data_IF_552331847018
#
_entry.id   IF_552331847018
#
_cell.length_a   1.000
_cell.length_b   1.000
_cell.length_c   1.000
_cell.angle_alpha   90.00
_cell.angle_beta   90.00
_cell.angle_gamma   90.00
#
_symmetry.space_group_name_H-M   'P 1'
#
loop_
_entity.id
_entity.type
_entity.pdbx_description
1 polymer ?
#
# COMPACT_ATOMS: atom_id res chain seq x y z
N UNK A 1 -10.87 17.21 4.98
CA UNK A 1 -10.30 15.56 4.94
C UNK A 1 -9.00 15.29 4.27
N UNK A 2 -8.05 14.53 4.91
CA UNK A 2 -7.18 14.24 4.31
C UNK A 2 -7.03 13.51 3.05
N UNK A 3 -6.71 13.40 2.08
CA UNK A 3 -6.97 12.64 1.37
C UNK A 3 -5.39 11.32 1.12
N UNK A 4 -6.07 10.07 0.84
CA UNK A 4 -4.97 9.04 1.30
C UNK A 4 -4.49 8.41 -0.20
N UNK A 5 -3.50 8.71 0.11
CA UNK A 5 -2.58 8.01 -1.83
C UNK A 5 -1.64 6.82 -1.32
N UNK A 6 -2.53 6.04 -2.01
CA UNK A 6 -1.55 4.45 -1.83
C UNK A 6 -0.89 4.48 -3.28
N UNK A 7 0.49 3.60 -3.31
CA UNK A 7 1.24 3.11 -4.56
C UNK A 7 1.56 1.97 -4.50
N UNK A 8 0.95 1.33 -4.96
CA UNK A 8 1.70 -0.31 -5.31
C UNK A 8 2.53 -0.53 -6.33
N UNK A 9 3.99 -1.11 -5.78
CA UNK A 9 4.81 -1.21 -7.16
C UNK A 9 5.06 -2.30 -7.17
N UNK A 10 4.54 -3.53 -8.30
CA UNK A 10 4.57 -4.96 -8.41
C UNK A 10 5.28 -5.25 -9.43
N UNK A 11 5.82 -6.47 -9.89
CA UNK A 11 7.09 -6.84 -10.88
C UNK A 11 6.16 -7.83 -11.35
N UNK A 12 5.30 -7.11 -12.70
CA UNK A 12 4.70 -8.08 -13.51
C UNK A 12 3.80 -8.98 -13.27
N UNK A 13 3.12 -9.95 -13.67
CA UNK A 13 1.73 -10.64 -13.13
C UNK A 13 2.19 -11.89 -12.41
N UNK A 14 2.73 -11.73 -11.83
CA UNK A 14 3.51 -13.22 -10.63
C UNK A 14 2.50 -13.58 -9.96
N UNK A 15 2.56 -14.29 -9.08
CA UNK A 15 1.56 -14.90 -7.76
C UNK A 15 1.27 -13.59 -7.04
N UNK A 16 2.74 -13.18 -6.61
CA UNK A 16 2.69 -12.46 -5.38
C UNK A 16 2.20 -11.13 -5.74
N UNK A 17 2.61 -10.14 -7.05
CA UNK A 17 1.98 -9.11 -7.38
C UNK A 17 0.47 -9.25 -7.31
N UNK A 18 -0.38 -10.59 -7.70
CA UNK A 18 -1.38 -10.53 -8.25
C UNK A 18 -2.21 -10.60 -6.65
N UNK A 19 -1.55 -11.20 -5.91
CA UNK A 19 -1.92 -11.22 -4.32
C UNK A 19 -2.27 -10.12 -3.87
N UNK A 20 -0.43 -9.48 -3.84
CA UNK A 20 -0.48 -7.98 -3.35
C UNK A 20 -1.56 -7.11 -4.00
N UNK A 21 -1.88 -7.17 -5.07
CA UNK A 21 -3.02 -6.16 -6.04
C UNK A 21 -4.01 -6.89 -5.01
N UNK A 22 -4.62 -7.59 -5.52
CA UNK A 22 -6.03 -8.05 -4.55
C UNK A 22 -5.86 -8.21 -3.24
N UNK A 23 -4.97 -8.14 -2.49
CA UNK A 23 -5.37 -7.45 -0.65
C UNK A 23 -5.58 -6.29 -0.73
N UNK A 24 -4.94 -5.20 -1.85
CA UNK A 24 -5.02 -3.83 -1.56
C UNK A 24 -6.18 -3.35 -1.88
N UNK A 25 -6.95 -3.59 -3.20
CA UNK A 25 -8.49 -3.74 -3.43
C UNK A 25 -9.42 -4.23 -1.84
N UNK A 26 -8.60 -5.21 -1.92
CA UNK A 26 -10.16 -5.67 -0.68
C UNK A 26 -10.01 -4.82 0.99
N UNK A 27 -8.66 -4.27 1.00
CA UNK A 27 -8.00 -3.44 1.98
C UNK A 27 -8.94 -2.45 2.08
N UNK A 28 -8.87 -1.79 0.66
CA UNK A 28 -9.36 -0.52 -0.05
C UNK A 28 -11.32 -0.52 0.16
N UNK A 29 -11.63 -1.37 0.05
CA UNK A 29 -13.21 -1.67 -0.03
C UNK A 29 -13.45 -1.55 1.22
N UNK A 30 -12.83 -2.16 2.24
CA UNK A 30 -13.66 -2.11 3.30
C UNK A 30 -13.29 -1.31 4.41
N UNK A 31 -12.30 -0.43 4.03
CA UNK A 31 -11.96 0.64 5.04
C UNK A 31 -12.05 1.72 5.17
N UNK A 32 -11.95 2.28 3.31
CA UNK A 32 -12.09 3.70 3.03
C UNK A 32 -13.48 4.47 2.06
N UNK A 33 -13.98 5.03 3.21
CA UNK A 33 -15.48 5.45 2.08
C UNK A 33 -14.86 6.66 1.59
N UNK A 34 -13.97 6.93 1.87
CA UNK A 34 -13.96 8.00 0.82
C UNK A 34 -12.36 8.54 -0.07
N UNK A 35 -11.47 9.28 -0.36
CA UNK A 35 -11.10 9.74 -1.10
C UNK A 35 -9.68 9.11 -0.61
N UNK A 36 -9.50 8.08 -1.69
CA UNK A 36 -8.24 7.01 -1.64
C UNK A 36 -7.79 7.18 -2.90
N UNK A 37 -6.85 6.99 -3.32
CA UNK A 37 -5.68 7.30 -4.54
C UNK A 37 -4.93 6.49 -4.63
N UNK A 38 -5.43 4.99 -5.14
CA UNK A 38 -4.46 3.78 -5.15
C UNK A 38 -3.65 4.14 -6.94
N UNK A 39 -2.49 3.40 -6.80
CA UNK A 39 -1.87 3.86 -8.02
C UNK A 39 -1.07 2.25 -8.04
N UNK A 40 -0.79 1.49 -9.30
CA UNK A 40 -0.54 0.18 -9.55
C UNK A 40 0.67 0.16 -10.21
N UNK A 41 2.04 0.24 -9.76
CA UNK A 41 3.23 0.34 -10.82
C UNK A 41 3.84 -0.87 -11.13
N UNK A 42 3.98 -1.25 -12.15
CA UNK A 42 4.94 -2.15 -12.59
C UNK A 42 6.32 -1.73 -12.85
N UNK A 43 6.95 -2.58 -12.22
CA UNK A 43 8.37 -1.97 -12.41
C UNK A 43 9.14 -2.15 -13.29
N UNK A 44 8.50 -3.14 -14.24
CA UNK A 44 9.05 -3.18 -15.60
C UNK A 44 8.74 -2.78 -16.40
N UNK A 45 7.75 -2.64 -16.18
CA UNK A 45 7.17 -1.38 -17.81
C UNK A 45 7.44 0.55 -17.18
N UNK A 46 7.75 0.60 -16.20
CA UNK A 46 8.34 1.99 -15.47
C UNK A 46 9.57 1.49 -14.60
N UNK A 47 10.45 1.47 -15.40
CA UNK A 47 11.83 1.43 -14.36
C UNK A 47 12.33 2.42 -13.76
N UNK A 48 11.97 3.72 -14.64
CA UNK A 48 12.32 5.29 -14.31
C UNK A 48 11.79 5.10 -12.95
N UNK A 49 10.70 4.94 -12.65
CA UNK A 49 9.78 5.17 -11.17
C UNK A 49 10.44 4.30 -10.27
N UNK A 50 11.23 2.79 -10.83
CA UNK A 50 11.33 2.49 -10.19
C UNK A 50 12.78 3.09 -9.37
N UNK A 51 13.84 3.39 -10.27
CA UNK A 51 14.83 3.94 -10.18
C UNK A 51 14.99 4.99 -9.06
N UNK A 52 13.70 5.64 -9.31
CA UNK A 52 13.56 7.21 -8.73
C UNK A 52 13.32 7.17 -7.43
N UNK A 53 12.78 6.30 -7.12
CA UNK A 53 11.65 5.46 -5.87
C UNK A 53 12.54 4.95 -4.96
N UNK A 54 13.79 4.47 -5.46
CA UNK A 54 14.40 3.30 -4.73
C UNK A 54 13.63 2.18 -4.41
N UNK A 55 12.89 1.93 -5.60
CA UNK A 55 11.94 0.22 -5.55
C UNK A 55 13.35 -0.63 -5.51
N UNK A 56 13.22 -1.32 -4.47
CA UNK A 56 15.22 -2.33 -4.24
C UNK A 56 13.93 -3.97 -4.44
N UNK A 57 12.52 -3.75 -4.02
CA UNK A 57 11.88 -5.09 -3.33
C UNK A 57 10.85 -4.75 -3.98
N UNK A 58 9.74 -5.97 -4.53
CA UNK A 58 8.62 -5.71 -4.57
C UNK A 58 7.88 -7.13 -4.27
N UNK A 59 6.49 -7.26 -4.01
CA UNK A 59 5.40 -6.11 -3.90
C UNK A 59 6.15 -4.87 -2.84
N UNK A 60 5.93 -3.67 -2.77
CA UNK A 60 6.38 -2.80 -1.65
C UNK A 60 4.68 -1.70 -1.99
N UNK A 61 4.43 -1.67 -0.62
CA UNK A 61 3.20 -0.38 -0.67
C UNK A 61 3.89 0.94 -0.17
N UNK A 62 3.53 1.59 -1.11
CA UNK A 62 3.92 3.29 0.01
C UNK A 62 2.52 4.37 0.07
N UNK A 63 2.87 4.52 1.52
CA UNK A 63 1.51 5.35 1.52
C UNK A 63 2.48 6.89 1.18
N UNK A 64 1.94 7.82 0.46
CA UNK A 64 2.47 8.95 0.49
C UNK A 64 1.25 10.34 1.10
N UNK A 65 0.64 9.92 1.50
CA UNK A 65 -0.69 10.60 1.89
C UNK A 65 -1.69 10.00 2.60
N UNK A 66 -1.73 10.72 4.06
CA UNK A 66 -1.43 11.76 4.78
C UNK A 66 -0.28 11.31 5.18
N UNK A 67 1.23 12.36 5.22
CA UNK A 67 2.51 12.52 6.05
C UNK A 67 2.20 11.62 7.03
N UNK A 68 3.07 10.73 7.86
CA UNK A 68 4.27 10.44 7.25
C UNK A 68 4.50 9.43 6.01
N UNK A 69 5.38 9.24 5.31
CA UNK A 69 5.68 8.28 3.94
C UNK A 69 6.14 7.07 4.85
N UNK A 70 4.81 6.07 4.34
CA UNK A 70 5.21 4.77 5.06
C UNK A 70 5.02 3.68 3.79
N UNK A 71 6.72 2.82 4.31
CA UNK A 71 6.56 2.04 3.00
C UNK A 71 6.52 0.37 3.70
N UNK A 72 5.78 -0.77 3.18
CA UNK A 72 5.47 -1.54 3.58
C UNK A 72 5.58 -2.55 2.84
N UNK A 73 6.69 -3.52 3.19
CA UNK A 73 7.20 -4.67 2.13
C UNK A 73 6.90 -6.02 2.86
N UNK A 74 6.19 -6.93 1.68
CA UNK A 74 5.86 -8.14 1.78
C UNK A 74 4.54 -7.79 2.24
N UNK A 75 3.57 -9.06 3.26
CA UNK A 75 2.14 -9.56 2.78
C UNK A 75 1.56 -8.59 3.34
N UNK A 76 0.47 -8.48 2.44
CA UNK A 76 -0.72 -7.59 3.28
C UNK A 76 -1.95 -7.91 3.37
N UNK A 77 -2.06 -8.93 3.74
CA UNK A 77 -3.28 -10.12 3.73
C UNK A 77 -3.79 -9.45 4.91
N UNK A 78 -2.73 -9.16 5.92
CA UNK A 78 -3.69 -8.81 7.78
C UNK A 78 -3.90 -7.26 7.67
N UNK A 79 -5.31 -7.44 7.23
CA UNK A 79 -5.37 -5.83 6.96
C UNK A 79 -5.76 -4.66 8.69
N UNK A 80 -5.42 -5.44 9.45
CA UNK A 80 -5.49 -4.58 10.32
C UNK A 80 -4.04 -4.13 11.01
N UNK A 81 -3.18 -4.83 10.77
CA UNK A 81 -1.86 -4.54 10.77
C UNK A 81 -1.36 -3.80 9.71
N UNK A 82 -1.76 -3.83 8.53
CA UNK A 82 -1.13 -2.64 7.57
C UNK A 82 -1.72 -1.52 7.83
N UNK A 83 -3.26 -1.51 8.27
CA UNK A 83 -3.45 -0.26 8.55
C UNK A 83 -3.05 0.49 9.71
N UNK A 84 -2.72 -0.40 10.54
CA UNK A 84 -1.99 0.12 11.73
C UNK A 84 -0.66 0.45 11.11
N UNK A 85 0.10 0.06 10.46
CA UNK A 85 1.63 0.54 9.81
C UNK A 85 1.27 1.69 9.10
N UNK A 86 0.24 2.08 8.34
CA UNK A 86 -0.15 2.97 7.74
C UNK A 86 -0.33 4.54 8.17
N UNK A 87 -0.86 4.55 9.83
CA UNK A 87 -0.88 4.89 10.39
C UNK A 87 -2.51 5.48 9.63
N UNK A 88 -2.86 4.93 9.82
CA UNK A 88 -4.43 5.37 8.97
C UNK A 88 -6.00 4.73 9.84
N UNK A 89 -5.50 3.68 11.33
CA UNK A 89 -6.27 3.71 12.14
C UNK A 89 -5.44 3.61 13.22
N UNK A 90 -5.78 3.54 14.31
CA UNK A 90 -5.17 3.81 15.66
C UNK A 90 -5.08 2.59 16.15
N UNK A 91 -4.32 2.31 17.05
CA UNK A 91 -4.32 1.15 17.54
C UNK A 91 -5.15 1.28 18.52
N UNK A 92 -5.89 0.43 19.59
CA UNK A 92 -7.43 0.59 20.13
C UNK A 92 -6.70 0.17 21.60
N UNK A 93 -6.08 0.99 21.87
CA UNK A 93 -5.44 0.50 23.24
C UNK A 93 -6.39 0.87 24.38
N UNK A 94 -7.51 1.02 24.06
CA UNK A 94 -8.09 0.70 25.17
C UNK A 94 -8.27 -0.43 25.68
N UNK A 95 -8.33 0.00 26.76
CA UNK A 95 -7.94 -0.74 27.70
C UNK A 95 -9.23 -1.50 27.71
N UNK A 96 -9.10 -1.97 26.82
CA UNK A 96 -9.99 -2.63 26.81
C UNK A 96 -10.18 -3.17 28.03
#
# INVERSE_FOLDING_TARGET
MEKTKLTLYITGETPRSKKAVGDLESLCERTFDDEVTIEIIDVLERPDLAYYERIMVTPILIKTLPPPVVRIIGDLSDKEKVLLKLGLIKEDLAPS
#
